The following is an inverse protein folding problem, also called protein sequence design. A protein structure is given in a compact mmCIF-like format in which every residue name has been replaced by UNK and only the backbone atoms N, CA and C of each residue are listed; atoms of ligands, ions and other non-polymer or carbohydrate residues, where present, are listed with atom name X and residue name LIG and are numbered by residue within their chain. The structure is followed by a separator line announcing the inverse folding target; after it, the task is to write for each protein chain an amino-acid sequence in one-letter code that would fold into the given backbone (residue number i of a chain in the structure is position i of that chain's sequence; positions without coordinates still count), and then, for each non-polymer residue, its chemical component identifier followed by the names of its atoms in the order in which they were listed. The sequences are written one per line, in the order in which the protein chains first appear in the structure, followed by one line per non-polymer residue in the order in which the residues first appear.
data_IF_565768468445
#
_entry.id   IF_565768468445
#
_cell.length_a   1.000
_cell.length_b   1.000
_cell.length_c   1.000
_cell.angle_alpha   90.00
_cell.angle_beta   90.00
_cell.angle_gamma   90.00
#
_symmetry.space_group_name_H-M   'P 1'
#
loop_
_entity.id
_entity.type
_entity.pdbx_description
1 polymer ?
#
# COMPACT_ATOMS: atom_id res chain seq x y z
N UNK A 1 -23.88 -12.61 -6.42
CA UNK A 1 -24.20 -14.04 -6.05
C UNK A 1 -22.85 -14.36 -5.77
N UNK A 2 -22.48 -15.36 -4.54
CA UNK A 2 -21.12 -16.03 -4.61
C UNK A 2 -21.33 -17.21 -5.12
N UNK A 3 -19.99 -17.28 -6.22
CA UNK A 3 -19.94 -18.65 -7.21
C UNK A 3 -19.60 -19.78 -6.01
N UNK A 4 -20.41 -21.01 -7.05
CA UNK A 4 -19.75 -21.88 -6.10
C UNK A 4 -18.46 -22.29 -5.99
N UNK A 5 -18.36 -22.75 -4.65
CA UNK A 5 -17.14 -22.68 -4.11
C UNK A 5 -16.06 -23.96 -4.81
N UNK A 6 -16.84 -24.59 -5.51
CA UNK A 6 -16.64 -26.13 -6.21
C UNK A 6 -15.94 -25.66 -7.75
N UNK A 7 -16.12 -24.38 -8.33
CA UNK A 7 -15.65 -24.37 -10.08
C UNK A 7 -14.31 -23.84 -9.94
N UNK A 8 -13.89 -24.07 -11.12
CA UNK A 8 -12.71 -23.85 -11.06
C UNK A 8 -11.97 -22.82 -11.57
N UNK A 9 -11.05 -21.98 -10.89
CA UNK A 9 -10.03 -21.28 -11.53
C UNK A 9 -9.62 -20.88 -12.96
N UNK A 10 -10.56 -19.95 -13.84
CA UNK A 10 -10.32 -19.78 -14.98
C UNK A 10 -9.15 -18.68 -15.44
N UNK A 11 -8.31 -18.89 -15.74
CA UNK A 11 -7.84 -17.36 -16.13
C UNK A 11 -8.52 -16.79 -17.33
N UNK A 12 -8.68 -15.14 -17.00
CA UNK A 12 -9.91 -14.78 -17.97
C UNK A 12 -8.95 -13.74 -18.54
N UNK A 13 -7.75 -12.95 -18.21
CA UNK A 13 -7.23 -11.88 -19.00
C UNK A 13 -5.73 -12.39 -18.13
N UNK A 14 -4.20 -11.49 -19.07
CA UNK A 14 -3.22 -10.94 -18.01
C UNK A 14 -3.08 -9.27 -18.97
N UNK A 15 -3.04 -8.74 -17.59
CA UNK A 15 -2.81 -7.24 -17.48
C UNK A 15 -1.10 -6.80 -17.58
N UNK A 16 -0.95 -5.84 -18.42
CA UNK A 16 0.45 -5.06 -18.71
C UNK A 16 0.55 -3.78 -19.18
N UNK A 17 1.25 -3.59 -18.52
CA UNK A 17 2.02 -1.85 -18.50
C UNK A 17 1.64 -1.33 -20.42
N UNK A 18 1.00 -0.80 -20.69
CA UNK A 18 0.88 0.20 -21.80
C UNK A 18 1.93 0.68 -22.35
N UNK A 19 2.91 1.14 -21.67
CA UNK A 19 4.19 1.48 -21.62
C UNK A 19 5.71 1.14 -21.07
N UNK A 20 5.12 -0.42 -20.63
CA UNK A 20 6.12 -0.80 -19.97
C UNK A 20 7.46 -1.37 -20.78
N UNK A 21 8.73 -0.66 -20.33
CA UNK A 21 10.01 -0.61 -20.30
C UNK A 21 10.56 -1.80 -19.76
N UNK A 22 11.79 -1.69 -19.88
CA UNK A 22 13.06 -2.57 -19.61
C UNK A 22 12.75 -2.40 -17.82
N UNK A 23 12.84 -3.53 -17.33
CA UNK A 23 12.86 -2.68 -15.60
C UNK A 23 12.15 -2.64 -14.96
N UNK A 24 11.10 -1.95 -15.27
CA UNK A 24 10.18 -1.29 -14.52
C UNK A 24 9.15 -2.03 -13.66
N UNK A 25 9.07 -2.85 -13.68
CA UNK A 25 8.94 -4.10 -12.57
C UNK A 25 7.17 -4.22 -12.09
N UNK A 26 6.70 -3.57 -13.36
CA UNK A 26 5.05 -4.08 -13.22
C UNK A 26 4.90 -5.24 -12.87
N UNK A 27 3.77 -4.90 -11.78
CA UNK A 27 3.55 -6.39 -10.93
C UNK A 27 4.39 -6.72 -9.95
N UNK A 28 5.36 -5.61 -9.20
CA UNK A 28 5.94 -5.86 -8.03
C UNK A 28 4.77 -5.68 -6.44
N UNK A 29 4.07 -5.02 -6.70
CA UNK A 29 2.54 -4.87 -6.08
C UNK A 29 1.30 -4.77 -6.98
N UNK A 30 0.30 -5.32 -5.74
CA UNK A 30 -0.98 -5.71 -6.63
C UNK A 30 -1.95 -5.91 -5.68
N UNK A 31 -3.24 -4.86 -6.11
CA UNK A 31 -4.54 -4.67 -5.13
C UNK A 31 -5.24 -4.89 -5.23
N UNK A 32 -6.28 -5.29 -5.17
CA UNK A 32 -8.00 -5.77 -6.00
C UNK A 32 -9.06 -5.14 -4.84
N UNK A 33 -9.72 -4.60 -5.21
CA UNK A 33 -10.96 -4.52 -4.57
C UNK A 33 -12.71 -4.45 -5.56
N UNK A 34 -12.95 -5.39 -5.31
CA UNK A 34 -14.14 -5.81 -6.64
C UNK A 34 -13.90 -5.71 -7.91
N UNK A 35 -14.67 -4.09 -8.54
CA UNK A 35 -14.02 -3.72 -10.00
C UNK A 35 -12.66 -2.99 -10.16
N UNK A 36 -11.89 -3.18 -9.05
CA UNK A 36 -10.89 -2.30 -9.34
C UNK A 36 -9.35 -3.12 -8.81
N UNK A 37 -8.60 -3.10 -10.03
CA UNK A 37 -7.12 -3.47 -10.05
C UNK A 37 -6.21 -2.46 -10.08
N UNK A 38 -5.22 -2.65 -8.48
CA UNK A 38 -3.86 -1.22 -8.23
C UNK A 38 -2.58 -2.07 -8.76
N UNK A 39 -1.54 -1.96 -9.55
CA UNK A 39 -0.49 -2.55 -9.53
C UNK A 39 0.42 -1.55 -9.50
N UNK A 40 1.57 -1.59 -9.15
CA UNK A 40 2.93 -0.87 -9.04
C UNK A 40 3.66 -1.26 -10.25
N UNK A 41 4.56 -0.42 -10.87
CA UNK A 41 5.91 -0.63 -11.21
C UNK A 41 7.00 0.11 -11.15
N UNK A 42 8.01 0.33 -10.04
CA UNK A 42 8.71 0.77 -9.08
C UNK A 42 9.50 1.69 -9.72
N UNK A 43 9.75 1.37 -11.03
CA UNK A 43 11.34 1.54 -11.51
C UNK A 43 10.83 1.80 -12.94
N UNK A 44 9.56 1.95 -12.84
CA UNK A 44 9.32 3.11 -14.31
C UNK A 44 9.83 4.48 -14.46
N UNK A 45 10.31 4.83 -15.31
CA UNK A 45 10.98 5.77 -15.63
C UNK A 45 10.37 7.42 -15.86
N UNK A 46 9.04 7.22 -16.22
CA UNK A 46 8.12 8.03 -16.91
C UNK A 46 8.24 9.87 -16.47
N UNK A 47 8.58 9.95 -14.88
CA UNK A 47 8.79 11.27 -14.09
C UNK A 47 10.17 11.45 -13.68
N UNK A 48 10.86 10.17 -14.39
CA UNK A 48 12.47 10.41 -14.05
C UNK A 48 12.75 8.78 -13.22
N UNK A 49 14.12 8.72 -13.44
CA UNK A 49 14.95 7.40 -13.50
C UNK A 49 14.35 6.54 -12.13
N UNK A 50 13.58 5.64 -12.23
CA UNK A 50 13.08 4.58 -11.24
C UNK A 50 12.14 5.60 -10.24
N UNK A 51 11.37 6.60 -10.99
CA UNK A 51 10.54 7.33 -9.99
C UNK A 51 9.12 6.54 -9.45
N UNK A 52 8.71 5.84 -10.84
CA UNK A 52 7.91 4.44 -9.90
C UNK A 52 6.67 4.96 -10.70
N UNK A 53 5.53 4.25 -11.35
CA UNK A 53 4.27 4.18 -11.20
C UNK A 53 3.58 3.35 -10.28
N UNK A 54 2.15 3.67 -10.51
CA UNK A 54 1.24 2.60 -10.45
C UNK A 54 -0.49 2.63 -11.15
N UNK A 55 -0.27 1.30 -11.55
CA UNK A 55 -1.41 1.47 -12.89
C UNK A 55 -2.82 0.75 -12.11
N UNK A 56 -3.99 1.53 -12.97
CA UNK A 56 -5.69 1.20 -12.38
C UNK A 56 -6.13 0.35 -14.01
N UNK A 57 -6.06 -0.72 -13.60
CA UNK A 57 -7.90 -1.25 -13.96
C UNK A 57 -8.68 -1.44 -13.65
N UNK A 58 -9.97 -1.30 -14.18
CA UNK A 58 -11.00 -1.96 -13.98
C UNK A 58 -11.79 -2.71 -14.89
N UNK A 59 -13.05 -2.82 -14.12
CA UNK A 59 -13.43 -3.76 -14.73
C UNK A 59 -14.74 -3.25 -16.03
N UNK A 60 -14.39 -3.62 -17.36
CA UNK A 60 -15.46 -2.99 -18.01
C UNK A 60 -17.23 -3.04 -17.83
N UNK A 61 -17.32 -4.22 -17.19
CA UNK A 61 -19.14 -4.57 -16.74
C UNK A 61 -18.63 -4.86 -15.43
N UNK A 62 -19.26 -3.71 -14.26
CA UNK A 62 -19.35 -4.15 -12.73
C UNK A 62 -20.19 -5.28 -12.30
N UNK A 63 -19.56 -5.94 -11.58
CA UNK A 63 -19.42 -7.55 -11.15
C UNK A 63 -19.71 -8.70 -12.30
N UNK A 64 -19.34 -8.61 -13.17
CA UNK A 64 -19.48 -9.92 -14.35
C UNK A 64 -18.06 -10.35 -14.21
N UNK A 65 -17.91 -11.44 -13.93
CA UNK A 65 -16.65 -12.30 -14.11
C UNK A 65 -16.49 -12.81 -15.19
N UNK A 66 -16.86 -12.70 -16.27
CA UNK A 66 -16.54 -12.62 -17.53
C UNK A 66 -16.25 -10.84 -18.40
N UNK A 67 -16.46 -10.43 -17.86
CA UNK A 67 -16.01 -9.12 -18.44
C UNK A 67 -14.61 -8.71 -18.52
N UNK A 68 -14.26 -8.13 -19.79
CA UNK A 68 -12.46 -7.55 -19.28
C UNK A 68 -12.20 -6.34 -18.78
N UNK A 69 -10.91 -6.60 -18.26
CA UNK A 69 -10.31 -5.60 -17.67
C UNK A 69 -9.54 -4.13 -18.50
N UNK A 70 -10.09 -2.82 -18.00
CA UNK A 70 -9.52 -1.76 -18.92
C UNK A 70 -8.17 -1.10 -18.03
N UNK A 71 -7.12 -0.78 -18.31
CA UNK A 71 -6.40 0.48 -17.66
C UNK A 71 -6.94 1.80 -18.40
N UNK A 72 -7.10 2.34 -16.65
CA UNK A 72 -8.00 3.50 -16.86
C UNK A 72 -6.94 4.56 -16.83
N UNK A 73 -5.90 4.42 -16.30
CA UNK A 73 -4.91 5.24 -15.15
C UNK A 73 -3.67 4.68 -14.84
N UNK A 74 -2.70 5.39 -15.47
CA UNK A 74 -1.60 5.18 -14.08
C UNK A 74 -1.04 6.64 -13.34
N UNK A 75 -1.20 6.00 -12.36
CA UNK A 75 -0.91 7.15 -11.28
C UNK A 75 0.44 7.94 -10.77
N UNK A 76 1.09 8.79 -10.98
CA UNK A 76 2.09 9.26 -10.47
C UNK A 76 2.29 10.21 -9.34
N UNK A 77 3.09 10.24 -8.22
CA UNK A 77 3.16 10.96 -7.02
C UNK A 77 3.38 12.53 -7.83
N UNK A 78 3.03 13.85 -7.27
CA UNK A 78 3.40 14.74 -7.77
C UNK A 78 4.48 15.48 -7.52
N UNK A 79 5.27 14.97 -6.80
CA UNK A 79 6.46 15.14 -6.10
C UNK A 79 7.63 14.11 -6.30
N UNK A 80 7.46 13.06 -7.29
CA UNK A 80 7.87 11.95 -7.82
C UNK A 80 9.29 12.25 -8.39
N UNK A 81 10.35 12.00 -6.97
CA UNK A 81 12.01 12.20 -8.21
C UNK A 81 12.77 10.77 -8.07
N UNK A 82 13.32 10.66 -9.02
CA UNK A 82 14.57 9.81 -9.32
C UNK A 82 14.52 8.77 -7.95
N UNK A 83 14.42 7.62 -8.23
CA UNK A 83 14.82 6.29 -7.20
C UNK A 83 13.95 6.54 -5.85
N UNK A 84 13.11 7.42 -5.71
CA UNK A 84 11.57 7.41 -5.01
C UNK A 84 10.61 5.88 -5.31
N UNK A 85 10.72 5.43 -6.15
CA UNK A 85 10.41 3.79 -6.49
C UNK A 85 8.79 3.57 -6.24
N UNK A 86 7.92 4.90 -6.42
CA UNK A 86 6.41 5.35 -6.22
C UNK A 86 5.74 4.09 -7.00
N UNK A 87 4.78 2.70 -6.22
CA UNK A 87 4.08 1.99 -6.82
C UNK A 87 5.40 0.51 -5.95
N UNK A 88 5.94 0.54 -5.26
CA UNK A 88 6.83 -0.10 -4.39
C UNK A 88 5.60 -0.99 -3.67
N UNK A 89 4.85 -0.79 -2.82
CA UNK A 89 3.71 -1.41 -2.02
C UNK A 89 2.38 -0.31 -2.75
N UNK A 90 1.14 -1.16 -2.52
CA UNK A 90 0.24 -0.57 -3.38
C UNK A 90 -0.98 -1.55 -2.22
N UNK A 91 -2.47 -0.46 -2.07
CA UNK A 91 -3.46 -1.17 -1.00
C UNK A 91 -4.63 -0.37 -1.93
N UNK A 92 -5.85 -1.04 -1.96
CA UNK A 92 -7.27 -0.74 -2.94
C UNK A 92 -8.08 -0.87 -1.89
N UNK A 93 -9.11 0.02 -1.24
CA UNK A 93 -10.14 -0.09 -0.80
C UNK A 93 -11.62 0.84 -1.24
N UNK A 94 -12.42 0.24 -2.38
CA UNK A 94 -13.39 1.05 -2.83
C UNK A 94 -12.88 1.70 -3.64
N UNK A 95 -13.05 3.57 -3.61
CA UNK A 95 -12.50 3.92 -4.62
C UNK A 95 -11.45 5.27 -3.66
N UNK A 96 -10.46 4.92 -2.97
CA UNK A 96 -9.23 5.26 -2.70
C UNK A 96 -8.38 4.38 -2.84
N UNK A 97 -6.75 4.54 -3.43
CA UNK A 97 -5.68 3.63 -3.13
C UNK A 97 -4.67 4.21 -2.75
N UNK A 98 -3.88 3.38 -1.94
CA UNK A 98 -2.73 3.96 -1.13
C UNK A 98 -1.50 3.10 -1.93
N UNK A 99 -0.63 4.03 -1.98
CA UNK A 99 0.65 3.73 -2.31
C UNK A 99 1.72 4.36 -2.08
N UNK A 100 2.57 3.22 -1.83
CA UNK A 100 4.26 3.86 -0.80
C UNK A 100 5.52 3.94 -1.42
N UNK A 101 6.43 4.53 -1.30
CA UNK A 101 7.45 5.01 -2.09
C UNK A 101 8.50 5.23 -0.74
N UNK A 102 9.79 4.74 -1.16
CA UNK A 102 11.17 4.91 -0.86
C UNK A 102 11.38 6.36 -0.03
N UNK A 103 11.08 7.09 -0.65
CA UNK A 103 11.34 8.71 -0.25
C UNK A 103 13.17 9.16 -0.34
N UNK A 104 13.77 8.88 -1.90
CA UNK A 104 15.13 8.88 -2.07
C UNK A 104 15.26 10.66 -1.53
N UNK A 105 16.83 10.66 -1.14
CA UNK A 105 17.88 10.38 -0.75
C UNK A 105 17.88 9.59 0.76
N UNK A 106 17.22 10.12 1.46
CA UNK A 106 16.79 10.01 2.86
C UNK A 106 16.31 8.64 3.55
N UNK A 107 15.54 8.13 2.69
CA UNK A 107 14.55 6.94 3.07
C UNK A 107 14.03 6.89 4.47
N UNK A 108 13.24 7.88 3.88
CA UNK A 108 11.98 8.23 5.51
C UNK A 108 11.04 7.57 5.11
N UNK A 109 10.48 7.23 3.78
CA UNK A 109 9.91 6.49 2.98
C UNK A 109 8.46 7.40 3.33
N UNK A 110 7.61 7.20 2.66
CA UNK A 110 6.07 8.21 2.22
C UNK A 110 4.93 7.19 1.99
N UNK A 111 3.87 7.42 1.76
CA UNK A 111 2.87 7.26 1.34
C UNK A 111 1.50 8.18 0.57
N UNK A 112 0.91 7.60 -0.52
CA UNK A 112 -0.05 8.26 -0.96
C UNK A 112 -1.05 8.07 -1.19
N UNK A 113 -2.18 8.73 -0.77
CA UNK A 113 -3.68 8.79 -1.36
C UNK A 113 -4.63 9.13 -2.62
N UNK A 114 -4.69 8.42 -3.18
CA UNK A 114 -5.37 8.43 -4.08
C UNK A 114 -7.12 8.20 -4.48
N UNK A 115 -7.55 9.08 -4.73
CA UNK A 115 -9.16 9.00 -4.74
C UNK A 115 -9.94 8.77 -6.12
N UNK A 116 -10.70 8.45 -6.07
CA UNK A 116 -11.90 8.54 -7.53
C UNK A 116 -12.62 9.49 -7.53
N UNK A 117 -12.58 10.41 -8.78
CA UNK A 117 -13.06 11.63 -8.91
C UNK A 117 -14.39 11.45 -8.91
N UNK A 118 -15.03 10.20 -9.19
CA UNK A 118 -16.76 9.96 -9.68
C UNK A 118 -16.82 8.99 -8.53
N UNK A 119 -17.13 8.61 -7.19
CA UNK A 119 -17.31 7.59 -6.13
C UNK A 119 -18.21 6.54 -7.31
N UNK A 120 -17.74 5.15 -7.07
CA UNK A 120 -18.32 4.01 -8.21
C UNK A 120 -17.82 4.41 -9.41
N UNK A 121 -18.05 5.36 -10.22
CA UNK A 121 -17.60 4.97 -11.46
C UNK A 121 -16.40 4.87 -11.92
N UNK A 122 -16.32 4.00 -12.60
CA UNK A 122 -15.32 2.88 -12.77
C UNK A 122 -14.31 3.50 -14.27
N UNK A 123 -14.61 4.26 -14.53
CA UNK A 123 -13.98 5.49 -16.00
C UNK A 123 -13.76 6.34 -15.62
N UNK A 124 -14.08 7.34 -14.50
CA UNK A 124 -13.95 8.41 -13.78
C UNK A 124 -11.89 8.21 -12.90
N UNK A 125 -11.28 9.52 -13.59
CA UNK A 125 -10.10 9.55 -13.34
C UNK A 125 -9.71 9.65 -11.52
N UNK A 126 -8.42 9.04 -11.60
CA UNK A 126 -8.05 9.36 -9.82
C UNK A 126 -7.01 10.50 -10.01
N UNK A 127 -7.48 10.92 -8.66
CA UNK A 127 -6.47 12.40 -8.01
C UNK A 127 -5.62 12.38 -7.04
N UNK A 128 -4.53 12.78 -7.12
CA UNK A 128 -3.79 12.14 -5.43
C UNK A 128 -4.38 13.08 -4.66
N UNK A 129 -4.80 12.86 -3.38
CA UNK A 129 -5.05 13.39 -2.26
C UNK A 129 -4.20 13.94 -1.36
N UNK A 130 -3.46 13.31 -1.28
CA UNK A 130 -2.58 13.47 0.13
C UNK A 130 -0.81 12.89 0.03
N UNK A 131 -0.19 13.25 0.36
CA UNK A 131 0.94 12.64 1.10
C UNK A 131 0.90 12.47 2.45
N UNK A 132 1.21 11.16 2.91
CA UNK A 132 1.51 10.18 4.20
C UNK A 132 2.59 10.42 4.95
N UNK A 133 3.37 10.79 5.76
CA UNK A 133 4.37 10.94 6.26
C UNK A 133 4.02 10.56 7.78
N UNK A 134 5.20 9.57 8.79
CA UNK A 134 5.05 9.79 10.54
C UNK A 134 5.33 10.72 10.44
N UNK A 135 4.79 11.05 11.77
CA UNK A 135 5.08 11.93 12.61
C UNK A 135 6.21 12.49 13.19
N UNK A 136 6.94 11.67 13.22
CA UNK A 136 8.27 11.17 13.73
C UNK A 136 9.41 10.69 12.90
N UNK A 137 8.87 10.59 11.60
CA UNK A 137 9.82 10.25 10.09
C UNK A 137 11.41 10.43 10.33
N UNK A 138 11.94 9.30 10.34
CA UNK A 138 13.60 10.11 10.16
C UNK A 138 14.48 9.09 8.84
N UNK A 139 15.28 9.30 8.71
CA UNK A 139 16.03 9.15 7.61
C UNK A 139 16.52 7.59 7.73
N UNK A 140 15.90 6.73 6.81
CA UNK A 140 15.86 5.50 7.39
C UNK A 140 15.18 4.54 7.24
N UNK A 141 14.02 5.43 7.78
CA UNK A 141 12.65 4.47 8.99
C UNK A 141 11.80 3.40 7.76
N UNK A 142 12.06 3.93 6.16
CA UNK A 142 11.26 3.38 5.33
C UNK A 142 9.84 3.00 5.69
N UNK A 143 9.12 4.40 5.68
CA UNK A 143 7.20 4.22 5.96
C UNK A 143 7.06 4.27 4.51
N UNK A 144 6.14 3.49 4.81
CA UNK A 144 4.94 2.33 3.53
C UNK A 144 6.19 1.82 2.47
N UNK A 145 7.35 2.07 2.79
CA UNK A 145 7.72 0.40 2.00
C UNK A 145 7.69 -0.84 2.67
N UNK A 146 7.46 -2.12 1.84
CA UNK A 146 7.39 -3.10 2.29
C UNK A 146 7.69 -4.20 1.39
N UNK A 147 9.21 -5.31 1.78
CA UNK A 147 9.28 -5.75 0.55
C UNK A 147 8.24 -6.74 0.59
N UNK A 148 8.13 -7.03 -1.12
CA UNK A 148 7.29 -7.73 -1.69
C UNK A 148 6.10 -6.87 -1.90
N UNK A 149 5.67 -5.47 -1.74
CA UNK A 149 4.66 -4.84 -1.94
C UNK A 149 3.66 -4.88 -0.76
N UNK A 150 4.02 -5.29 0.89
CA UNK A 150 3.31 -5.65 1.83
C UNK A 150 3.22 -4.64 2.34
N UNK A 151 4.07 -2.87 2.10
CA UNK A 151 4.14 -1.82 3.55
C UNK A 151 3.16 -0.87 3.89
N UNK A 152 1.80 -0.87 3.19
CA UNK A 152 0.23 -0.68 3.02
C UNK A 152 -0.63 -1.34 3.41
N UNK A 153 -1.46 -1.46 3.86
CA UNK A 153 -2.86 -1.59 3.80
C UNK A 153 -4.09 -0.79 4.23
N UNK A 154 -5.45 -1.38 3.50
CA UNK A 154 -6.40 -0.07 3.42
C UNK A 154 -7.75 -0.82 3.86
N UNK A 155 -8.52 -0.32 4.76
CA UNK A 155 -9.70 -0.91 4.90
C UNK A 155 -10.82 0.50 5.28
N UNK A 156 -11.81 0.58 4.34
CA UNK A 156 -12.73 1.96 4.41
C UNK A 156 -11.88 3.04 4.73
N UNK A 157 -11.73 3.82 5.71
CA UNK A 157 -11.76 5.06 6.61
C UNK A 157 -10.26 4.84 7.31
N UNK A 158 -9.57 3.52 7.14
CA UNK A 158 -8.49 2.84 7.93
C UNK A 158 -7.77 2.82 7.10
N UNK A 159 -6.36 3.37 7.12
CA UNK A 159 -5.21 3.38 6.44
C UNK A 159 -3.69 2.77 7.67
N UNK A 160 -3.22 1.77 7.30
CA UNK A 160 -1.55 1.14 8.14
C UNK A 160 -1.18 0.90 6.92
N UNK A 161 0.30 2.01 7.74
CA UNK A 161 1.97 2.39 7.08
C UNK A 161 2.41 1.69 7.65
N UNK A 162 3.64 0.63 7.37
CA UNK A 162 4.49 0.43 7.90
C UNK A 162 5.76 1.00 8.18
N UNK A 163 6.57 1.35 9.17
CA UNK A 163 7.84 1.91 9.21
C UNK A 163 8.92 0.76 9.92
N UNK A 164 9.30 0.09 8.64
CA UNK A 164 10.20 -1.27 9.04
C UNK A 164 11.72 -1.15 9.38
N UNK A 165 12.21 0.05 9.55
CA UNK A 165 13.54 0.30 9.91
C UNK A 165 13.39 1.78 11.38
N UNK A 166 12.19 2.08 11.73
CA UNK A 166 12.30 2.86 12.77
C UNK A 166 12.84 2.30 14.03
N UNK A 167 13.37 3.37 14.73
CA UNK A 167 14.06 3.22 16.08
C UNK A 167 13.85 3.09 17.37
N UNK A 168 12.35 2.95 16.95
CA UNK A 168 11.92 3.56 18.70
C UNK A 168 12.22 2.84 19.87
N UNK A 169 12.13 1.45 19.55
CA UNK A 169 12.38 0.45 20.88
C UNK A 169 13.65 0.02 20.45
N UNK A 170 14.53 0.30 19.44
CA UNK A 170 15.77 -0.09 19.49
C UNK A 170 16.15 -0.21 18.11
N UNK A 171 17.43 0.05 16.96
CA UNK A 171 18.11 0.25 15.75
C UNK A 171 17.29 -1.03 15.05
N UNK A 172 16.35 -0.43 13.92
CA UNK A 172 15.82 -1.29 13.12
C UNK A 172 14.62 -2.17 13.73
N UNK A 173 13.76 -1.76 14.92
CA UNK A 173 13.05 -2.18 15.47
C UNK A 173 11.65 -2.30 14.57
N UNK A 174 11.61 -1.03 14.46
CA UNK A 174 9.92 -1.20 13.27
C UNK A 174 9.11 -0.44 13.90
N UNK A 175 7.92 0.45 13.69
CA UNK A 175 7.12 0.91 13.71
C UNK A 175 6.01 0.61 12.43
N UNK A 176 4.12 1.03 13.19
CA UNK A 176 3.07 0.85 12.05
C UNK A 176 2.08 1.92 12.68
N UNK A 177 1.87 2.78 11.35
CA UNK A 177 1.63 3.63 12.21
C UNK A 177 -0.17 3.73 11.39
N UNK A 178 -1.24 4.11 12.17
CA UNK A 178 -2.74 4.24 11.77
C UNK A 178 -2.93 5.93 11.14
N UNK A 179 -3.78 5.99 10.34
CA UNK A 179 -4.09 6.99 9.62
C UNK A 179 -5.90 6.64 9.49
N UNK A 180 -6.53 7.76 9.62
CA UNK A 180 -8.05 7.69 9.37
C UNK A 180 -8.52 8.88 8.83
N UNK A 181 -9.47 8.59 7.89
CA UNK A 181 -10.38 9.79 6.94
C UNK A 181 -10.94 10.09 8.22
N UNK A 182 -10.55 11.89 8.19
CA UNK A 182 -11.26 12.74 9.00
C UNK A 182 -12.95 12.78 8.95
N UNK A 183 -13.47 12.79 7.62
CA UNK A 183 -14.97 12.42 7.40
C UNK A 183 -15.23 11.15 7.04
N UNK A 184 -15.68 10.37 7.48
CA UNK A 184 -16.06 8.90 6.84
C UNK A 184 -16.56 8.69 5.64
N UNK A 185 -16.12 8.17 4.66
CA UNK A 185 -16.57 8.22 3.00
C UNK A 185 -16.54 9.26 2.59
N UNK A 186 -15.87 10.53 3.03
CA UNK A 186 -15.45 11.83 2.06
C UNK A 186 -14.61 11.41 1.12
N UNK A 187 -14.10 11.60 -0.26
CA UNK A 187 -12.92 10.86 -1.33
C UNK A 187 -12.74 12.25 -1.02
N UNK A 188 -13.11 13.53 -0.31
CA UNK A 188 -11.86 14.82 -0.50
C UNK A 188 -11.77 15.41 0.76
N UNK A 189 -11.98 14.44 2.15
CA UNK A 189 -11.42 14.95 3.43
C UNK A 189 -10.11 14.49 3.58
N UNK A 190 -9.25 14.76 4.49
CA UNK A 190 -8.15 14.74 4.74
C UNK A 190 -7.46 13.40 5.53
N UNK A 191 -6.69 12.45 5.76
CA UNK A 191 -6.39 11.93 6.75
C UNK A 191 -5.53 12.37 7.26
N UNK A 192 -5.95 11.94 9.02
CA UNK A 192 -5.01 12.04 10.22
C UNK A 192 -4.36 10.79 10.38
N UNK A 193 -2.95 11.10 11.21
CA UNK A 193 -2.16 10.18 11.92
C UNK A 193 -3.08 10.26 13.07
N UNK A 194 -3.74 8.61 13.76
CA UNK A 194 -4.44 8.59 15.22
C UNK A 194 -3.08 8.13 15.97
N UNK A 195 -2.74 7.25 15.48
CA UNK A 195 -1.80 6.22 16.37
C UNK A 195 -0.80 5.46 15.76
N UNK A 196 0.97 5.42 16.46
CA UNK A 196 1.53 4.83 15.84
C UNK A 196 2.43 3.07 17.13
N UNK A 197 2.52 2.29 16.17
CA UNK A 197 2.06 0.82 17.04
C UNK A 197 3.61 0.56 16.76
N UNK A 198 4.17 -0.04 18.54
CA UNK A 198 5.61 -0.77 18.22
C UNK A 198 4.84 -2.26 18.54
N UNK A 199 6.40 -2.77 18.37
CA UNK A 199 5.82 -4.26 19.42
C UNK A 199 6.44 -3.99 20.69
N UNK A 200 5.27 -5.04 21.78
CA UNK A 200 5.58 -4.69 22.70
C UNK A 200 7.08 -5.06 23.16
N UNK A 201 7.48 -6.02 23.03
CA UNK A 201 9.39 -6.92 22.86
C UNK A 201 10.16 -6.54 21.87
N UNK A 202 9.89 -5.24 21.05
CA UNK A 202 10.51 -4.66 19.63
C UNK A 202 11.95 -4.61 20.40
N UNK A 203 12.62 -5.23 19.65
CA UNK A 203 14.27 -5.36 20.06
C UNK A 203 14.98 -4.89 18.79
N UNK A 204 16.36 -5.32 18.36
CA UNK A 204 17.07 -4.05 17.99
C UNK A 204 16.92 -5.26 16.22
N UNK A 205 16.61 -5.00 15.24
CA UNK A 205 16.68 -5.76 14.05
C UNK A 205 15.10 -6.10 13.47
N UNK A 206 14.03 -6.52 14.60
CA UNK A 206 13.04 -7.37 14.36
C UNK A 206 12.32 -6.72 13.15
N UNK A 207 12.22 -5.86 12.71
CA UNK A 207 11.74 -5.05 11.23
C UNK A 207 10.13 -4.94 11.76
N UNK A 208 9.73 -4.88 12.57
CA UNK A 208 8.03 -4.67 13.11
C UNK A 208 7.97 -3.87 12.01
N UNK A 209 6.81 -3.78 10.94
CA UNK A 209 5.97 -2.95 10.15
C UNK A 209 6.06 -3.43 9.15
N UNK A 210 7.55 -4.63 8.52
CA UNK A 210 7.83 -5.14 7.47
C UNK A 210 6.69 -5.28 6.74
N UNK A 211 5.41 -5.90 7.14
CA UNK A 211 4.00 -6.37 6.40
C UNK A 211 3.16 -5.56 7.42
N UNK A 212 1.93 -4.91 6.42
CA UNK A 212 0.84 -4.78 7.65
C UNK A 212 -0.26 -5.20 6.77
N UNK A 213 -1.51 -5.33 7.48
CA UNK A 213 -2.25 -6.32 6.93
C UNK A 213 -4.04 -5.43 7.73
N UNK A 214 -5.05 -5.30 7.74
CA UNK A 214 -5.82 -4.65 7.84
C UNK A 214 -7.24 -5.15 7.51
N UNK A 215 -8.50 -5.59 8.56
CA UNK A 215 -9.63 -6.05 8.55
C UNK A 215 -10.65 -5.39 9.53
N UNK A 216 -11.12 -4.33 9.30
CA UNK A 216 -11.98 -3.75 10.01
C UNK A 216 -11.44 -3.07 11.12
N UNK A 217 -11.94 -3.59 12.23
CA UNK A 217 -10.89 -2.91 13.59
C UNK A 217 -9.69 -3.81 14.07
N UNK A 218 -9.32 -4.67 13.43
CA UNK A 218 -8.11 -5.72 13.31
C UNK A 218 -6.95 -5.50 12.45
N UNK A 219 -5.69 -5.02 12.92
CA UNK A 219 -4.53 -4.93 12.31
C UNK A 219 -3.46 -5.47 12.62
N UNK A 220 -3.15 -6.78 11.38
CA UNK A 220 -1.52 -7.20 11.82
C UNK A 220 -0.96 -6.94 11.31
N UNK A 221 0.39 -7.26 12.39
CA UNK A 221 2.11 -6.20 11.88
C UNK A 221 3.04 -7.73 11.62
N UNK A 222 3.66 -7.60 10.94
CA UNK A 222 4.92 -8.66 10.79
C UNK A 222 6.03 -7.95 10.84
N UNK A 223 6.42 -8.93 12.23
CA UNK A 223 8.36 -8.56 12.36
C UNK A 223 8.87 -9.60 11.84
N UNK A 224 9.75 -10.19 10.92
CA UNK A 224 10.01 -10.98 10.39
C UNK A 224 11.39 -11.71 10.83
N UNK A 225 12.05 -10.77 11.71
CA UNK A 225 13.70 -10.74 12.07
C UNK A 225 13.38 -11.23 14.14
N UNK A 226 12.23 -10.63 14.40
CA UNK A 226 12.00 -11.08 15.73
C UNK A 226 12.30 -12.62 15.83
N UNK A 227 13.30 -13.04 16.90
CA UNK A 227 13.70 -13.72 17.37
C UNK A 227 13.69 -14.63 19.11
N UNK A 228 12.25 -14.11 19.35
CA UNK A 228 11.59 -14.30 20.98
C UNK A 228 11.29 -16.45 20.41
N UNK A 229 11.17 -17.10 19.51
CA UNK A 229 11.46 -18.32 19.66
C UNK A 229 12.28 -19.00 18.51
N UNK A 230 13.63 -18.06 18.31
CA UNK A 230 14.73 -18.73 17.84
C UNK A 230 15.51 -17.39 17.06
N UNK A 231 16.54 -17.96 16.37
CA UNK A 231 17.29 -16.44 15.63
C UNK A 231 16.17 -16.64 13.99
N UNK A 232 15.84 -14.99 14.41
CA UNK A 232 15.10 -15.06 12.79
C UNK A 232 13.70 -15.61 12.88
N UNK A 233 13.31 -15.97 13.87
CA UNK A 233 11.94 -16.81 14.15
C UNK A 233 11.03 -16.25 13.22
N UNK A 234 10.70 -15.06 13.48
CA UNK A 234 9.30 -14.07 13.21
C UNK A 234 8.10 -13.86 14.06
N UNK A 235 7.95 -13.08 14.35
CA UNK A 235 6.42 -12.79 14.94
C UNK A 235 5.19 -12.33 14.39
N UNK A 236 4.42 -11.72 14.83
CA UNK A 236 2.83 -11.46 14.08
C UNK A 236 2.19 -10.68 15.36
N UNK A 237 2.23 -9.58 15.23
CA UNK A 237 1.58 -8.58 16.60
C UNK A 237 0.03 -8.07 15.89
N UNK A 238 -0.64 -8.28 16.99
CA UNK A 238 -2.32 -8.32 16.58
C UNK A 238 -2.99 -7.04 17.22
N UNK A 239 -3.37 -6.13 16.58
CA UNK A 239 -3.79 -4.70 17.60
C UNK A 239 -5.34 -4.95 16.96
N UNK A 240 -6.25 -4.47 18.19
CA UNK A 240 -7.78 -4.37 18.01
C UNK A 240 -7.95 -2.72 18.45
N UNK A 241 -9.21 -2.13 17.78
CA UNK A 241 -9.96 -0.75 18.05
C UNK A 241 -10.52 -1.52 19.76
N UNK A 242 -10.06 -0.96 20.38
CA UNK A 242 -10.75 -0.68 21.70
C UNK A 242 -11.93 0.35 21.66
N UNK A 243 -13.25 -0.41 21.52
CA UNK A 243 -14.59 0.29 21.20
C UNK A 243 -15.23 1.29 22.97
#
# INVERSE_FOLDING_TARGET
VAGSLTANWTQRQFLTASDGAVSDQFGISVAIDSDTVAVGARYDDDKGINSGSVYIFTRDVAGSLTASWTKRQFLLATDGAANDCFGQSVAVSGDTVVVGSFGWPSYTGQAYIFTRAVAGNLTSSWTLRQKLLASDGAANDFFGYGYGGYGVAIDGDTVVVGAMKDDDRGTDSGSAYIFTRDVAGSLTANWTQRQFLTASDGAVSDQFGISVAIDSDTVAVGARYDDDKGINSGSVYIFTRDV
#
